data_IF_304015840823
#
_entry.id   IF_304015840823
#
_cell.length_a   1.000
_cell.length_b   1.000
_cell.length_c   1.000
_cell.angle_alpha   90.00
_cell.angle_beta   90.00
_cell.angle_gamma   90.00
#
_symmetry.space_group_name_H-M   'P 1'
#
loop_
_entity.id
_entity.type
_entity.pdbx_description
1 polymer ?
#
# COMPACT_ATOMS: atom_id res chain seq x y z
N UNK A 1 -10.10 -33.72 -24.81
CA UNK A 1 -9.76 -32.73 -25.54
C UNK A 1 -10.01 -31.30 -24.88
N UNK A 2 -8.53 -30.48 -24.47
CA UNK A 2 -8.37 -29.53 -23.70
C UNK A 2 -7.73 -28.41 -24.41
N UNK A 3 -8.31 -26.96 -24.22
CA UNK A 3 -7.69 -25.93 -24.55
C UNK A 3 -7.86 -24.79 -23.68
N UNK A 4 -6.86 -23.61 -24.14
CA UNK A 4 -7.36 -22.42 -23.09
C UNK A 4 -8.04 -21.77 -23.45
N UNK A 5 -8.98 -20.99 -22.63
CA UNK A 5 -9.57 -19.77 -23.30
C UNK A 5 -9.35 -18.86 -22.13
N UNK A 6 -9.21 -17.62 -23.39
CA UNK A 6 -8.28 -16.22 -22.45
C UNK A 6 -9.56 -16.05 -21.41
N UNK A 7 -8.56 -15.21 -20.44
CA UNK A 7 -9.40 -14.51 -19.09
C UNK A 7 -10.36 -13.78 -19.86
N UNK A 8 -11.53 -13.34 -19.13
CA UNK A 8 -12.06 -12.06 -19.19
C UNK A 8 -11.28 -10.85 -18.85
N UNK A 9 -11.46 -9.87 -19.81
CA UNK A 9 -11.30 -8.48 -19.23
C UNK A 9 -10.60 -8.65 -17.51
N UNK A 10 -9.46 -7.70 -17.09
CA UNK A 10 -9.08 -7.49 -15.75
C UNK A 10 -9.77 -6.90 -15.39
N UNK A 11 -10.85 -7.33 -14.59
CA UNK A 11 -11.76 -6.47 -12.73
C UNK A 11 -10.40 -6.31 -11.87
N UNK A 12 -9.70 -5.54 -11.31
CA UNK A 12 -9.72 -5.50 -9.76
C UNK A 12 -10.26 -4.39 -8.71
N UNK A 13 -10.83 -5.08 -7.85
CA UNK A 13 -11.57 -4.53 -6.74
C UNK A 13 -10.59 -3.15 -6.09
N UNK A 14 -9.75 -2.64 -6.68
CA UNK A 14 -8.55 -2.13 -5.96
C UNK A 14 -8.00 -0.83 -7.45
N UNK A 15 -7.89 0.55 -7.63
CA UNK A 15 -6.66 0.86 -8.01
C UNK A 15 -5.98 1.70 -7.29
N UNK A 16 -4.63 1.03 -7.44
CA UNK A 16 -3.55 1.49 -6.78
C UNK A 16 -2.71 2.68 -7.50
N UNK A 17 -2.27 3.19 -6.74
CA UNK A 17 -1.09 4.37 -7.60
C UNK A 17 -0.26 4.91 -6.50
N UNK A 18 1.37 4.64 -6.96
CA UNK A 18 2.02 5.42 -6.27
C UNK A 18 2.99 6.00 -6.65
N UNK A 19 3.06 7.20 -6.33
CA UNK A 19 4.13 8.51 -6.38
C UNK A 19 5.53 8.68 -5.65
N UNK A 20 6.60 8.74 -5.89
CA UNK A 20 7.86 8.85 -5.55
C UNK A 20 8.59 10.13 -5.42
N UNK A 21 8.71 10.61 -4.39
CA UNK A 21 9.64 11.93 -4.08
C UNK A 21 11.26 11.55 -3.24
N UNK A 22 12.34 12.00 -4.27
CA UNK A 22 13.25 11.99 -3.92
C UNK A 22 14.42 12.87 -3.31
N UNK A 23 15.15 12.73 -2.06
CA UNK A 23 15.37 14.12 -1.73
C UNK A 23 17.16 13.79 -1.56
N UNK A 24 18.05 14.22 -2.78
CA UNK A 24 19.45 14.03 -2.48
C UNK A 24 20.18 14.94 -1.81
N UNK A 25 19.46 16.38 -1.26
CA UNK A 25 20.29 17.25 -1.16
C UNK A 25 20.25 17.03 0.60
N UNK A 26 21.77 16.15 0.86
CA UNK A 26 21.39 15.96 2.31
C UNK A 26 23.61 14.71 2.08
N UNK A 27 23.44 14.31 3.37
CA UNK A 27 24.39 13.68 3.64
C UNK A 27 23.80 12.07 3.82
N UNK A 28 22.46 12.16 4.23
CA UNK A 28 21.67 10.88 3.94
C UNK A 28 20.32 11.32 2.56
N UNK A 29 20.63 10.32 1.70
CA UNK A 29 19.92 10.29 0.63
C UNK A 29 17.84 9.67 1.50
N UNK A 30 17.30 9.93 0.97
CA UNK A 30 15.82 9.62 1.28
C UNK A 30 15.25 9.74 0.30
N UNK A 31 14.04 8.70 0.19
CA UNK A 31 12.97 8.66 -0.96
C UNK A 31 11.83 8.27 -0.17
N UNK A 32 10.65 9.10 -0.09
CA UNK A 32 9.28 9.15 0.10
C UNK A 32 8.92 8.73 -0.94
N UNK A 33 7.71 7.64 -0.57
CA UNK A 33 6.88 6.96 -1.06
C UNK A 33 5.50 7.13 -0.59
N UNK A 34 4.52 7.60 -1.65
CA UNK A 34 2.75 7.59 -1.15
C UNK A 34 2.56 6.67 -1.97
N UNK A 35 1.55 6.16 -1.49
CA UNK A 35 0.82 5.07 -1.55
C UNK A 35 -0.70 5.33 -1.64
N UNK A 36 -1.52 5.49 -3.13
CA UNK A 36 -2.74 5.79 -2.78
C UNK A 36 -3.46 4.85 -3.66
N UNK A 37 -4.55 4.43 -2.73
CA UNK A 37 -5.74 3.50 -2.95
C UNK A 37 -6.78 3.26 -2.85
N UNK A 38 -7.67 2.93 -3.87
CA UNK A 38 -9.36 3.79 -4.05
C UNK A 38 -10.00 2.03 -4.18
N UNK A 39 -10.92 1.94 -3.44
CA UNK A 39 -11.52 0.49 -3.74
C UNK A 39 -12.85 1.11 -4.84
N UNK A 40 -12.66 0.07 -6.03
CA UNK A 40 -13.74 0.31 -7.02
C UNK A 40 -14.73 -1.12 -7.15
N UNK A 41 -14.29 -1.67 -6.05
CA UNK A 41 -15.67 -3.04 -6.26
C UNK A 41 -17.15 -3.17 -5.82
N UNK A 42 -17.43 -4.36 -6.05
CA UNK A 42 -18.69 -4.40 -6.52
C UNK A 42 -19.67 -3.82 -4.99
N UNK A 43 -19.40 -4.29 -3.66
CA UNK A 43 -20.06 -3.22 -2.74
C UNK A 43 -20.04 -1.84 -2.62
N UNK A 44 -20.30 -1.57 -1.19
CA UNK A 44 -20.68 -0.36 -0.73
C UNK A 44 -19.08 -0.06 -0.44
N UNK A 45 -18.98 -0.79 0.33
CA UNK A 45 -17.48 -1.17 1.21
C UNK A 45 -17.11 -2.42 1.76
N UNK A 46 -15.42 -2.31 2.17
CA UNK A 46 -15.02 -3.61 2.54
C UNK A 46 -15.11 -3.90 3.66
N UNK A 47 -14.80 -4.67 4.25
CA UNK A 47 -15.27 -4.95 5.59
C UNK A 47 -13.60 -5.03 6.46
N UNK A 48 -12.06 -4.76 5.83
CA UNK A 48 -11.06 -4.82 5.95
C UNK A 48 -10.07 -4.58 4.97
N UNK A 49 -9.06 -3.81 5.22
CA UNK A 49 -7.85 -3.48 3.90
C UNK A 49 -6.78 -3.55 4.48
N UNK A 50 -5.72 -4.25 3.82
CA UNK A 50 -4.22 -5.13 4.24
C UNK A 50 -3.41 -4.07 3.04
N UNK A 51 -2.35 -3.47 3.41
CA UNK A 51 -1.77 -3.08 2.06
C UNK A 51 -0.15 -3.30 2.76
N UNK A 52 -0.14 -4.23 1.77
CA UNK A 52 1.50 -4.28 1.83
C UNK A 52 2.71 -4.06 1.16
N UNK A 53 3.06 -3.06 1.55
CA UNK A 53 4.56 -1.90 1.22
C UNK A 53 5.89 -3.01 1.13
N UNK A 54 6.42 -3.29 0.13
CA UNK A 54 7.93 -4.19 0.08
C UNK A 54 8.99 -2.71 0.21
N UNK A 55 9.55 -2.84 1.12
CA UNK A 55 10.95 -1.80 1.09
C UNK A 55 11.83 -2.52 -0.11
N UNK A 56 12.33 -1.02 -0.96
CA UNK A 56 13.56 -1.35 -2.07
C UNK A 56 14.65 -2.03 -1.34
N UNK A 57 15.35 -2.98 -2.20
CA UNK A 57 16.58 -3.42 -1.67
C UNK A 57 17.69 -2.56 -1.85
N UNK A 58 18.28 -2.55 -0.60
CA UNK A 58 19.51 -1.48 -0.29
C UNK A 58 18.74 -0.45 0.72
N UNK A 59 17.55 -0.46 0.82
CA UNK A 59 16.80 0.72 1.72
C UNK A 59 16.59 0.15 2.69
N UNK A 60 16.12 1.37 3.81
CA UNK A 60 15.84 1.33 5.21
C UNK A 60 15.20 2.11 6.15
N UNK A 61 13.96 1.49 5.99
CA UNK A 61 12.40 2.53 6.58
C UNK A 61 13.03 3.31 7.52
N UNK A 62 12.76 4.98 7.45
CA UNK A 62 12.73 5.46 8.26
C UNK A 62 11.32 5.93 9.60
N UNK A 63 11.87 5.12 10.93
CA UNK A 63 10.83 4.95 11.63
C UNK A 63 10.13 5.75 12.02
N UNK A 64 10.53 7.42 11.81
CA UNK A 64 9.69 8.52 12.15
C UNK A 64 8.52 8.70 11.43
N UNK A 65 8.41 8.35 9.79
CA UNK A 65 7.45 8.57 8.64
C UNK A 65 5.96 7.42 9.03
N UNK A 66 6.52 6.51 10.20
CA UNK A 66 5.01 5.56 10.79
C UNK A 66 4.19 6.29 11.47
N UNK A 67 4.80 7.80 12.33
CA UNK A 67 3.92 8.06 13.43
C UNK A 67 2.64 8.79 12.56
N UNK A 68 2.64 9.49 11.62
CA UNK A 68 1.22 9.86 10.95
C UNK A 68 0.26 8.78 10.50
N UNK A 69 0.40 7.83 10.15
CA UNK A 69 -0.02 6.51 9.90
C UNK A 69 -0.25 5.77 11.55
N UNK A 70 -0.34 5.59 11.99
CA UNK A 70 -0.37 5.24 13.63
C UNK A 70 -1.45 5.74 14.24
N UNK A 71 -1.24 6.93 13.81
CA UNK A 71 -2.17 8.44 14.62
C UNK A 71 -3.50 8.56 13.88
N UNK A 72 -3.29 7.84 12.62
CA UNK A 72 -4.67 7.95 11.51
C UNK A 72 -5.48 7.19 12.12
N UNK A 73 -6.76 7.67 12.50
CA UNK A 73 -7.93 6.43 13.12
C UNK A 73 -8.92 6.12 12.04
N UNK A 74 -8.35 5.95 11.00
CA UNK A 74 -8.77 5.14 9.96
C UNK A 74 -7.70 3.57 9.61
N UNK A 75 -6.63 3.94 10.36
CA UNK A 75 -5.36 2.89 10.50
C UNK A 75 -5.86 1.99 12.05
N UNK A 76 -5.65 0.63 11.98
CA UNK A 76 -6.18 0.11 12.96
C UNK A 76 -4.36 -0.58 13.49
N UNK A 77 -3.97 -0.95 12.75
CA UNK A 77 -2.94 -1.14 13.14
C UNK A 77 -1.72 -1.21 12.28
N UNK A 78 -0.33 -1.07 12.57
CA UNK A 78 0.91 -0.98 11.43
C UNK A 78 2.08 -1.93 11.64
N UNK A 79 2.57 -3.39 11.05
CA UNK A 79 3.54 -3.94 11.47
C UNK A 79 4.67 -3.72 10.33
N UNK A 80 5.57 -4.58 11.16
CA UNK A 80 6.65 -4.78 10.44
C UNK A 80 7.41 -5.51 10.24
N UNK A 81 7.98 -6.26 9.16
CA UNK A 81 7.82 -7.98 9.07
C UNK A 81 9.13 -8.48 7.41
N UNK A 82 9.96 -8.10 7.84
CA UNK A 82 11.08 -8.69 6.79
C UNK A 82 11.35 -7.77 5.69
N UNK A 83 10.89 -6.34 5.90
CA UNK A 83 11.25 -5.29 4.97
C UNK A 83 9.85 -5.43 4.29
N UNK A 84 9.02 -5.63 4.46
CA UNK A 84 7.55 -4.89 4.82
C UNK A 84 6.69 -4.15 5.66
N UNK A 85 6.41 -3.20 5.45
CA UNK A 85 5.32 -2.35 5.99
C UNK A 85 4.25 -2.84 6.04
N UNK A 86 3.44 -3.44 7.03
CA UNK A 86 1.90 -4.33 6.84
C UNK A 86 0.89 -2.88 7.24
N UNK A 87 0.15 -2.80 6.53
CA UNK A 87 -1.14 -1.51 7.22
C UNK A 87 -2.26 -1.95 7.17
N UNK A 88 -3.20 -1.68 8.42
CA UNK A 88 -4.23 -2.54 8.58
C UNK A 88 -5.78 -1.47 8.57
N UNK A 89 -6.79 -1.80 7.91
CA UNK A 89 -7.78 -0.68 7.81
C UNK A 89 -8.91 -1.45 7.75
N UNK A 90 -9.83 -0.95 8.96
CA UNK A 90 -11.74 -1.50 8.79
C UNK A 90 -12.11 -1.33 8.28
N UNK A 91 -11.73 -0.56 7.40
CA UNK A 91 -12.90 -0.69 6.25
C UNK A 91 -12.62 0.56 4.95
N UNK A 92 -12.68 0.51 3.86
CA UNK A 92 -12.72 1.19 2.79
C UNK A 92 -13.91 1.21 1.93
N UNK A 93 -14.67 1.97 1.53
CA UNK A 93 -15.96 2.82 0.81
C UNK A 93 -15.30 3.30 -0.61
N UNK A 94 -16.56 3.02 -1.47
CA UNK A 94 -16.75 3.63 -3.09
C UNK A 94 -16.46 4.87 -2.99
#
# INVERSE_FOLDING_TARGET
MHYNIPPPPDFSAFNISTQTLWKCNGTKKSLIVSVDVRYNGRREETNMVIINVKLLSGFVLDKSSLRPLKNDPTVKRVDLEEGHVIIYLDGVGT
#
